data_IF_762767596311
#
_entry.id   IF_762767596311
#
_cell.length_a   1.000
_cell.length_b   1.000
_cell.length_c   1.000
_cell.angle_alpha   90.00
_cell.angle_beta   90.00
_cell.angle_gamma   90.00
#
_symmetry.space_group_name_H-M   'P 1'
#
loop_
_entity.id
_entity.type
_entity.pdbx_description
1 polymer ?
#
# COMPACT_ATOMS: atom_id res chain seq x y z
N UNK A 1 22.10 15.99 -26.58
CA UNK A 1 21.00 16.00 -27.61
C UNK A 1 20.08 15.15 -27.32
N UNK A 2 18.58 15.68 -26.46
CA UNK A 2 17.37 14.66 -26.65
C UNK A 2 16.58 14.76 -27.50
N UNK A 3 16.99 14.03 -28.54
CA UNK A 3 15.94 13.53 -30.17
C UNK A 3 14.56 13.47 -30.29
N UNK A 4 14.14 14.51 -30.66
CA UNK A 4 12.51 15.01 -31.45
C UNK A 4 11.66 13.79 -31.01
N UNK A 5 12.29 12.19 -32.01
CA UNK A 5 12.13 11.28 -32.03
C UNK A 5 11.81 10.01 -30.45
N UNK A 6 13.17 10.65 -29.84
CA UNK A 6 12.49 9.87 -28.27
C UNK A 6 10.89 10.61 -27.43
N UNK A 7 11.14 11.81 -27.73
CA UNK A 7 9.44 12.95 -26.84
C UNK A 7 8.29 12.09 -27.86
N UNK A 8 9.06 12.05 -28.72
CA UNK A 8 7.10 11.49 -29.62
C UNK A 8 7.14 9.89 -29.68
N UNK A 9 8.09 9.37 -28.90
CA UNK A 9 7.54 7.76 -28.79
C UNK A 9 6.64 7.91 -26.89
N UNK A 10 7.56 8.86 -26.19
CA UNK A 10 6.58 8.88 -24.83
C UNK A 10 5.81 9.30 -24.83
N UNK A 11 5.13 10.43 -25.56
CA UNK A 11 3.66 11.05 -25.81
C UNK A 11 3.09 9.47 -26.23
N UNK A 12 3.71 8.89 -27.22
CA UNK A 12 2.51 8.02 -28.16
C UNK A 12 2.28 6.66 -26.79
N UNK A 13 2.88 6.43 -25.77
CA UNK A 13 3.06 5.38 -24.86
C UNK A 13 1.90 5.92 -23.70
N UNK A 14 1.93 7.24 -23.30
CA UNK A 14 1.21 7.43 -22.65
C UNK A 14 -0.29 7.80 -22.85
N UNK A 15 -0.22 8.37 -24.90
CA UNK A 15 -1.78 8.31 -24.95
C UNK A 15 -2.29 6.78 -25.17
N UNK A 16 -1.35 5.52 -25.38
CA UNK A 16 -2.30 4.37 -25.46
C UNK A 16 -2.42 3.86 -24.07
N UNK A 17 -1.43 4.32 -23.00
CA UNK A 17 -1.88 4.30 -21.79
C UNK A 17 -3.44 4.85 -21.18
N UNK A 18 -3.40 5.93 -21.55
CA UNK A 18 -4.62 7.03 -21.59
C UNK A 18 -6.09 6.44 -22.15
N UNK A 19 -6.00 6.01 -23.36
CA UNK A 19 -6.71 5.27 -24.18
C UNK A 19 -7.35 3.75 -23.63
N UNK A 20 -6.14 3.15 -22.87
CA UNK A 20 -6.71 1.65 -22.27
C UNK A 20 -7.34 1.93 -21.56
N UNK A 21 -7.21 3.44 -20.26
CA UNK A 21 -7.41 3.27 -19.24
C UNK A 21 -9.37 3.70 -19.75
N UNK A 22 -9.70 4.73 -20.71
CA UNK A 22 -10.51 5.19 -21.15
C UNK A 22 -11.47 3.98 -21.41
N UNK A 23 -10.88 2.95 -21.79
CA UNK A 23 -11.80 2.06 -22.84
C UNK A 23 -12.28 1.15 -21.73
N UNK A 24 -11.20 1.04 -20.64
CA UNK A 24 -11.46 0.03 -19.30
C UNK A 24 -12.52 0.43 -18.64
N UNK A 25 -12.94 2.10 -18.53
CA UNK A 25 -14.13 2.69 -17.92
C UNK A 25 -15.54 2.53 -18.76
N UNK A 26 -15.09 2.04 -19.94
CA UNK A 26 -16.37 2.16 -20.78
C UNK A 26 -16.98 0.54 -20.81
N UNK A 27 -16.50 -0.25 -20.50
CA UNK A 27 -16.75 -1.56 -19.93
C UNK A 27 -18.07 -1.35 -18.77
N UNK A 28 -18.25 -1.07 -18.41
CA UNK A 28 -18.83 -0.89 -17.25
C UNK A 28 -20.92 -0.66 -17.06
N UNK A 29 -21.16 -0.81 -18.37
CA UNK A 29 -22.37 -0.63 -18.64
C UNK A 29 -23.76 -1.83 -18.48
N UNK A 30 -23.13 -2.88 -17.34
CA UNK A 30 -24.30 -3.83 -16.98
C UNK A 30 -24.32 -3.58 -15.63
N UNK A 31 -25.59 -2.98 -14.90
CA UNK A 31 -26.04 -2.34 -14.37
C UNK A 31 -26.57 -3.43 -12.88
N UNK A 32 -25.75 -3.79 -12.33
CA UNK A 32 -26.00 -4.30 -11.00
C UNK A 32 -26.53 -3.41 -9.98
N UNK A 33 -28.01 -4.19 -9.34
CA UNK A 33 -28.01 -3.07 -8.52
C UNK A 33 -26.42 -2.22 -7.39
N UNK A 34 -26.60 -0.72 -7.60
CA UNK A 34 -25.91 -0.01 -7.04
C UNK A 34 -26.39 -0.20 -5.53
N UNK A 35 -24.99 -1.33 -4.56
CA UNK A 35 -25.21 -0.98 -3.35
C UNK A 35 -25.03 0.21 -2.89
N UNK A 36 -26.00 0.83 -1.76
CA UNK A 36 -25.36 2.29 -1.35
C UNK A 36 -24.21 2.13 -0.67
N UNK A 37 -23.45 0.82 -0.43
CA UNK A 37 -22.59 0.62 0.52
C UNK A 37 -20.78 0.40 -0.50
N UNK A 38 -21.46 0.48 -2.00
CA UNK A 38 -20.29 -0.18 -3.09
C UNK A 38 -20.65 0.75 -4.49
N UNK A 39 -20.99 1.94 -4.21
CA UNK A 39 -21.24 2.34 -5.33
C UNK A 39 -20.50 2.00 -6.95
N UNK A 40 -19.53 1.81 -6.60
CA UNK A 40 -18.27 1.49 -8.09
C UNK A 40 -17.86 -0.38 -8.20
N UNK A 41 -18.90 -1.22 -7.28
CA UNK A 41 -18.95 -2.54 -7.15
C UNK A 41 -18.48 -3.33 -8.60
N UNK A 42 -18.95 -3.00 -9.85
CA UNK A 42 -18.76 -3.13 -10.46
C UNK A 42 -17.27 -3.13 -11.10
N UNK A 43 -16.87 -1.82 -11.27
CA UNK A 43 -14.81 -1.29 -11.53
C UNK A 43 -14.39 -2.51 -10.39
N UNK A 44 -14.74 -2.37 -9.29
CA UNK A 44 -13.68 -2.83 -8.08
C UNK A 44 -13.93 -4.27 -8.09
N UNK A 45 -14.89 -5.43 -8.77
CA UNK A 45 -14.96 -6.61 -8.76
C UNK A 45 -14.03 -7.04 -9.97
N UNK A 46 -14.09 -5.98 -11.36
CA UNK A 46 -12.87 -6.13 -12.23
C UNK A 46 -11.59 -5.84 -12.09
N UNK A 47 -11.66 -4.78 -11.14
CA UNK A 47 -10.30 -4.70 -10.98
C UNK A 47 -9.74 -5.77 -9.99
N UNK A 48 -10.02 -6.40 -8.80
CA UNK A 48 -10.20 -7.66 -8.33
C UNK A 48 -9.83 -8.46 -9.04
N UNK A 49 -10.56 -9.17 -10.11
CA UNK A 49 -10.02 -10.11 -10.80
C UNK A 49 -9.13 -10.25 -11.51
N UNK A 50 -8.84 -9.03 -11.88
CA UNK A 50 -7.75 -8.57 -12.68
C UNK A 50 -6.76 -8.45 -11.83
N UNK A 51 -6.29 -8.12 -10.69
CA UNK A 51 -5.79 -8.29 -9.69
C UNK A 51 -5.01 -9.71 -9.07
N UNK A 52 -6.08 -10.62 -8.84
CA UNK A 52 -6.11 -11.57 -8.19
C UNK A 52 -5.26 -12.84 -9.36
N UNK A 53 -5.93 -12.82 -10.73
CA UNK A 53 -5.11 -13.36 -11.76
C UNK A 53 -3.78 -12.84 -12.35
N UNK A 54 -3.43 -11.72 -11.94
CA UNK A 54 -1.78 -11.24 -11.71
C UNK A 54 -1.00 -12.02 -10.89
N UNK A 55 -1.79 -11.68 -9.45
CA UNK A 55 -1.20 -12.39 -8.56
C UNK A 55 -0.75 -14.24 -8.97
N UNK A 56 -2.10 -14.51 -9.02
CA UNK A 56 -1.80 -16.32 -9.28
C UNK A 56 -1.00 -16.82 -10.28
N UNK A 57 -0.84 -15.83 -11.70
CA UNK A 57 0.38 -15.84 -12.83
C UNK A 57 1.37 -15.50 -12.28
N UNK A 58 1.83 -14.60 -12.21
CA UNK A 58 2.91 -14.11 -11.79
C UNK A 58 3.17 -13.47 -10.50
N UNK A 59 3.08 -13.22 -9.43
CA UNK A 59 3.42 -12.36 -8.52
C UNK A 59 3.61 -13.39 -6.96
N UNK A 60 2.27 -14.32 -7.05
CA UNK A 60 2.44 -15.73 -6.33
C UNK A 60 3.78 -16.35 -6.47
N UNK A 61 3.75 -17.32 -7.77
CA UNK A 61 4.82 -17.74 -8.28
C UNK A 61 6.31 -17.15 -7.54
N UNK A 62 6.32 -16.47 -7.94
CA UNK A 62 7.63 -15.24 -7.40
C UNK A 62 7.91 -14.95 -5.91
N UNK A 63 6.65 -14.53 -5.35
CA UNK A 63 6.42 -14.81 -3.97
C UNK A 63 7.31 -16.05 -3.32
N UNK A 64 6.63 -17.18 -3.54
CA UNK A 64 7.15 -18.67 -2.90
C UNK A 64 8.28 -18.88 -3.47
N UNK A 65 9.12 -18.54 -4.95
CA UNK A 65 10.52 -18.33 -4.96
C UNK A 65 10.87 -17.63 -4.28
N UNK A 66 11.01 -16.07 -4.09
CA UNK A 66 11.57 -15.76 -3.10
C UNK A 66 11.45 -16.36 -1.42
N UNK A 67 9.92 -16.68 -1.16
CA UNK A 67 10.43 -17.40 0.37
C UNK A 67 11.38 -18.50 0.03
N UNK A 68 11.17 -19.31 -0.79
CA UNK A 68 12.05 -20.70 -1.05
C UNK A 68 13.37 -20.57 -0.62
N UNK A 69 14.12 -19.81 -1.73
CA UNK A 69 15.25 -19.53 -2.06
C UNK A 69 16.45 -18.67 -1.20
N UNK A 70 15.52 -17.32 -0.05
CA UNK A 70 16.04 -16.36 0.31
C UNK A 70 16.08 -16.48 1.63
N UNK A 71 16.51 -16.72 2.62
CA UNK A 71 17.35 -17.33 4.00
C UNK A 71 16.00 -16.00 4.65
N UNK A 72 15.72 -16.43 5.71
CA UNK A 72 15.09 -15.38 6.63
C UNK A 72 15.51 -14.65 7.50
N UNK A 73 16.96 -14.74 7.82
CA UNK A 73 17.72 -13.53 8.35
C UNK A 73 17.42 -12.43 6.83
N UNK A 74 17.89 -13.36 5.79
CA UNK A 74 17.98 -11.87 4.46
C UNK A 74 16.71 -11.63 4.37
N UNK A 75 15.42 -12.14 4.16
CA UNK A 75 14.43 -11.40 4.23
C UNK A 75 13.86 -10.61 5.33
N UNK A 76 13.92 -10.27 6.24
CA UNK A 76 14.12 -9.10 7.20
C UNK A 76 14.79 -8.40 7.29
N UNK A 77 16.12 -8.05 6.94
CA UNK A 77 17.21 -7.59 6.28
C UNK A 77 16.76 -6.44 5.13
N UNK A 78 15.98 -7.25 4.09
CA UNK A 78 14.76 -6.62 3.18
C UNK A 78 13.79 -5.66 3.30
N UNK A 79 13.42 -6.43 4.48
CA UNK A 79 12.00 -5.56 5.03
C UNK A 79 12.53 -4.47 5.75
N UNK A 80 13.72 -4.78 7.02
CA UNK A 80 13.88 -3.30 7.29
C UNK A 80 14.34 -2.13 6.81
N UNK A 81 15.34 -3.24 5.20
CA UNK A 81 15.86 -1.71 4.86
C UNK A 81 14.71 -1.24 3.90
N UNK A 82 14.08 -1.77 3.34
CA UNK A 82 12.16 -1.11 2.47
C UNK A 82 11.60 -0.24 3.44
N UNK A 83 11.76 -0.36 4.98
CA UNK A 83 10.87 0.51 5.79
C UNK A 83 11.63 1.33 5.94
N UNK A 84 13.14 1.35 6.25
CA UNK A 84 13.96 2.87 6.59
C UNK A 84 13.86 3.56 5.17
N UNK A 85 13.78 3.24 3.96
CA UNK A 85 13.95 3.98 3.10
C UNK A 85 12.56 4.80 3.08
N UNK A 86 11.43 4.78 3.42
CA UNK A 86 10.42 5.12 4.16
C UNK A 86 10.22 6.33 4.87
N UNK A 87 11.22 5.64 5.51
CA UNK A 87 10.69 6.30 7.01
C UNK A 87 11.16 7.94 7.12
N UNK A 88 11.76 8.68 5.72
CA UNK A 88 11.29 9.75 5.99
C UNK A 88 10.18 10.49 5.52
N UNK A 89 9.36 9.95 4.56
CA UNK A 89 8.01 10.22 4.46
C UNK A 89 7.16 9.98 5.37
N UNK A 90 7.57 8.52 6.43
CA UNK A 90 6.51 9.05 7.04
C UNK A 90 7.02 9.88 8.34
N UNK A 91 7.75 10.17 9.09
CA UNK A 91 7.95 11.35 10.01
C UNK A 91 7.26 12.72 8.88
N UNK A 92 7.31 13.02 7.75
CA UNK A 92 6.38 13.93 7.29
C UNK A 92 5.55 13.90 7.64
N UNK A 93 4.90 12.88 7.26
CA UNK A 93 3.42 12.74 7.43
C UNK A 93 2.78 12.80 9.13
N UNK A 94 3.84 11.91 10.00
CA UNK A 94 3.35 12.21 11.47
C UNK A 94 3.33 14.01 11.70
N UNK A 95 4.60 14.76 11.47
CA UNK A 95 4.41 15.63 11.54
C UNK A 95 3.54 16.86 10.98
N UNK A 96 2.99 16.38 9.87
CA UNK A 96 1.51 16.87 9.04
C UNK A 96 0.13 16.72 9.85
N UNK A 97 0.20 14.90 10.63
CA UNK A 97 -1.07 14.81 11.57
C UNK A 97 -0.60 15.68 12.78
N UNK A 98 0.55 16.56 13.34
CA UNK A 98 0.54 16.76 14.83
C UNK A 98 1.23 16.06 15.48
N UNK A 99 1.60 15.01 15.21
CA UNK A 99 2.42 13.77 16.19
C UNK A 99 3.80 13.82 16.17
N UNK A 100 3.91 15.16 16.55
CA UNK A 100 5.52 15.13 16.80
C UNK A 100 6.85 14.46 17.45
N UNK A 101 6.30 13.85 18.53
CA UNK A 101 6.60 12.82 19.46
C UNK A 101 6.53 11.54 18.05
N UNK A 102 6.33 10.95 17.72
CA UNK A 102 6.00 9.69 16.48
C UNK A 102 7.51 10.13 14.99
N UNK A 103 7.03 11.36 15.13
CA UNK A 103 7.97 12.12 14.08
C UNK A 103 9.69 12.40 14.40
N UNK A 104 9.79 12.71 15.33
CA UNK A 104 11.25 12.61 16.51
C UNK A 104 11.36 10.99 16.41
N UNK A 105 10.83 10.33 16.57
CA UNK A 105 11.02 8.64 16.86
C UNK A 105 11.11 8.24 15.66
N UNK A 106 10.62 8.45 15.24
CA UNK A 106 10.67 8.17 13.37
C UNK A 106 11.89 8.25 12.65
N UNK A 107 12.40 10.05 12.80
CA UNK A 107 13.47 10.35 12.78
C UNK A 107 14.75 9.61 12.96
N UNK A 108 14.54 9.53 14.34
CA UNK A 108 15.35 9.19 15.35
C UNK A 108 15.94 7.26 14.66
N UNK A 109 14.88 6.68 14.60
CA UNK A 109 15.22 5.52 13.86
C UNK A 109 15.67 5.42 12.35
N UNK A 110 15.19 6.14 11.71
CA UNK A 110 15.94 6.33 10.56
C UNK A 110 17.65 6.63 10.62
N UNK A 111 17.91 7.60 11.34
CA UNK A 111 19.64 8.12 11.67
C UNK A 111 20.41 6.73 12.03
N UNK A 112 19.71 6.08 13.11
CA UNK A 112 20.31 5.17 13.43
C UNK A 112 20.19 3.84 12.68
N UNK A 113 18.69 3.53 12.17
CA UNK A 113 19.01 2.23 11.29
C UNK A 113 20.26 2.75 10.16
N UNK A 114 20.09 4.19 9.42
CA UNK A 114 21.00 3.93 8.48
C UNK A 114 22.13 4.32 9.02
N UNK A 115 22.96 4.45 10.07
CA UNK A 115 24.28 4.28 10.41
C UNK A 115 24.62 2.83 10.73
N UNK A 116 23.80 2.62 12.63
CA UNK A 116 24.43 1.59 13.10
C UNK A 116 23.85 0.55 12.78
N UNK A 117 22.33 0.67 11.53
CA UNK A 117 21.93 -0.57 10.97
C UNK A 117 22.36 -0.80 9.67
N UNK A 118 23.43 -0.68 9.21
CA UNK A 118 24.15 -0.77 8.19
C UNK A 118 23.36 -0.45 7.04
N UNK A 119 22.89 1.07 6.52
CA UNK A 119 21.99 1.83 5.86
C UNK A 119 20.79 1.09 5.85
N UNK A 120 20.08 0.47 6.73
CA UNK A 120 18.77 0.15 7.27
C UNK A 120 18.68 -1.37 7.21
N UNK A 121 19.72 -2.64 6.98
CA UNK A 121 19.09 -3.78 6.91
C UNK A 121 19.09 -4.42 8.03
N UNK A 122 19.51 -3.50 9.22
CA UNK A 122 19.42 -4.13 10.66
C UNK A 122 18.50 -3.22 11.60
N UNK A 123 17.08 -3.50 12.05
CA UNK A 123 16.64 -2.60 12.90
C UNK A 123 17.21 -2.28 14.23
N UNK A 124 18.04 -1.66 14.78
CA UNK A 124 18.86 -1.22 15.94
C UNK A 124 17.65 -0.59 16.88
N UNK A 125 17.26 0.40 16.05
CA UNK A 125 16.59 1.19 16.54
C UNK A 125 15.40 0.75 17.49
N UNK A 126 14.66 -0.50 16.76
CA UNK A 126 13.63 -1.44 17.68
C UNK A 126 14.01 -1.43 19.02
N UNK A 127 15.65 -2.45 19.36
CA UNK A 127 16.78 -2.99 20.38
C UNK A 127 16.86 -1.68 21.48
N UNK A 128 16.62 -0.37 20.73
CA UNK A 128 16.93 0.47 21.57
C UNK A 128 15.18 1.17 21.84
N UNK A 129 14.42 0.61 22.11
CA UNK A 129 12.81 0.70 22.46
C UNK A 129 12.34 1.98 21.96
N UNK A 130 12.86 2.34 20.75
CA UNK A 130 12.32 3.59 19.36
C UNK A 130 10.98 2.59 19.00
N UNK A 131 9.40 3.11 19.58
CA UNK A 131 8.20 2.63 18.34
C UNK A 131 8.50 3.32 17.16
N UNK A 132 7.84 2.44 16.73
CA UNK A 132 7.59 2.70 14.79
C UNK A 132 6.31 2.14 14.45
N UNK A 133 5.78 3.99 13.87
CA UNK A 133 4.39 3.60 13.68
C UNK A 133 4.52 3.94 11.71
N UNK A 134 3.93 3.55 11.08
CA UNK A 134 4.00 4.21 9.55
C UNK A 134 2.94 4.57 9.40
N UNK A 135 3.06 6.18 9.21
CA UNK A 135 2.12 7.04 8.82
C UNK A 135 2.07 7.20 7.13
N UNK A 136 0.84 7.17 6.24
CA UNK A 136 1.18 8.02 4.98
C UNK A 136 -0.16 9.02 4.58
N UNK A 137 0.00 10.06 3.82
CA UNK A 137 -0.76 11.13 3.36
C UNK A 137 -2.23 10.99 3.66
N UNK A 138 -2.79 9.52 3.48
CA UNK A 138 -3.87 9.06 3.35
C UNK A 138 -4.77 9.20 4.46
N UNK A 139 -3.96 8.86 5.95
CA UNK A 139 -4.11 9.02 7.04
C UNK A 139 -3.86 10.14 7.51
N UNK A 140 -2.92 11.04 6.84
CA UNK A 140 -3.13 12.35 7.03
C UNK A 140 -3.87 13.23 6.61
N UNK A 141 -4.85 12.96 5.44
CA UNK A 141 -5.84 13.74 5.15
C UNK A 141 -7.11 12.75 5.68
N UNK A 142 -6.81 11.73 6.70
CA UNK A 142 -8.00 11.09 7.51
C UNK A 142 -7.80 12.84 8.77
N UNK A 143 -6.54 12.56 9.14
CA UNK A 143 -6.48 13.12 10.12
C UNK A 143 -7.01 14.99 9.92
N UNK A 144 -7.23 15.15 8.90
CA UNK A 144 -7.26 16.70 8.66
C UNK A 144 -9.03 16.35 8.30
N UNK A 145 -9.43 15.36 8.74
CA UNK A 145 -11.52 15.53 8.55
C UNK A 145 -11.67 15.02 7.19
N UNK A 146 -11.03 14.47 6.03
CA UNK A 146 -11.29 13.94 4.54
C UNK A 146 -12.22 12.59 5.22
N UNK A 147 -12.95 12.61 4.59
CA UNK A 147 -14.01 11.40 4.76
C UNK A 147 -13.22 10.12 3.59
N UNK A 148 -13.56 9.08 3.60
CA UNK A 148 -12.45 7.88 2.97
C UNK A 148 -13.33 7.86 1.77
N UNK A 149 -14.72 8.63 1.81
CA UNK A 149 -15.55 8.55 -0.11
C UNK A 149 -15.66 6.91 -0.15
N UNK A 150 -16.14 6.44 -1.56
CA UNK A 150 -15.86 5.34 -1.96
C UNK A 150 -14.77 4.54 -1.97
N UNK A 151 -15.13 3.15 -1.72
CA UNK A 151 -14.07 2.12 -2.11
C UNK A 151 -14.12 2.03 -3.44
N UNK A 152 -12.54 1.42 -3.46
CA UNK A 152 -11.56 1.62 -5.11
C UNK A 152 -10.82 0.04 -4.94
N UNK A 153 -10.77 -0.37 -6.17
CA UNK A 153 -10.26 -1.60 -6.19
C UNK A 153 -9.17 -0.99 -7.55
N UNK A 154 -7.78 -0.78 -7.47
CA UNK A 154 -7.19 -0.09 -8.11
C UNK A 154 -6.23 -1.14 -8.65
N UNK A 155 -6.19 -1.60 -10.02
CA UNK A 155 -5.61 -2.04 -10.75
C UNK A 155 -4.06 -2.23 -10.70
N UNK A 156 -3.32 -3.45 -10.03
CA UNK A 156 -1.73 -3.21 -9.81
C UNK A 156 -1.63 -3.19 -8.60
N UNK A 157 -2.51 -1.66 -7.85
CA UNK A 157 -2.15 -1.90 -6.68
C UNK A 157 -3.04 -2.21 -5.08
N UNK A 158 -4.42 -2.87 -5.80
CA UNK A 158 -4.77 -3.47 -4.80
C UNK A 158 -5.85 -2.52 -4.32
N UNK A 159 -6.46 -2.75 -2.81
CA UNK A 159 -7.76 -2.44 -2.21
C UNK A 159 -7.14 -0.66 -1.79
N UNK A 160 -7.81 -0.28 -2.43
CA UNK A 160 -8.36 1.44 -1.41
C UNK A 160 -9.45 2.23 -1.06
N UNK A 161 -9.21 3.52 -0.57
CA UNK A 161 -10.55 4.31 -1.13
C UNK A 161 -10.05 5.74 -1.84
N UNK A 162 -11.09 6.41 -1.95
CA UNK A 162 -11.15 7.94 -3.34
C UNK A 162 -10.14 8.56 -2.49
N UNK A 163 -10.02 8.94 -0.63
CA UNK A 163 -9.07 9.86 0.12
C UNK A 163 -7.87 9.12 -0.01
N UNK A 164 -7.30 7.96 0.63
CA UNK A 164 -6.11 7.43 0.20
C UNK A 164 -5.43 8.15 -1.23
N UNK A 165 -6.52 6.70 -2.20
CA UNK A 165 -5.76 6.96 -3.95
C UNK A 165 -5.31 8.38 -4.28
N UNK A 166 -6.42 9.47 -3.38
CA UNK A 166 -5.72 11.48 -3.82
C UNK A 166 -4.61 11.10 -2.98
N UNK A 167 -4.59 10.68 -2.10
CA UNK A 167 -3.61 10.32 -1.38
C UNK A 167 -1.88 10.19 -1.40
N UNK A 168 -1.94 9.29 -2.71
CA UNK A 168 -0.82 8.66 -2.97
C UNK A 168 -0.52 9.66 -3.77
N UNK A 169 -0.58 10.51 -4.72
CA UNK A 169 -0.41 11.91 -5.42
C UNK A 169 0.51 12.91 -4.53
N UNK A 170 0.35 13.42 -3.28
CA UNK A 170 0.86 14.03 -2.34
C UNK A 170 2.48 13.28 -1.82
N UNK A 171 1.92 12.05 -1.53
CA UNK A 171 3.08 11.29 -1.08
C UNK A 171 3.83 10.97 -1.80
N UNK A 172 4.00 10.95 -3.37
CA UNK A 172 5.27 11.02 -4.37
C UNK A 172 6.42 11.81 -4.19
N UNK A 173 6.02 13.28 -3.13
CA UNK A 173 6.44 14.46 -3.56
C UNK A 173 7.55 14.63 -1.87
N UNK A 174 6.95 13.27 -0.84
CA UNK A 174 7.42 13.25 0.27
C UNK A 174 8.85 12.93 0.42
N UNK A 175 9.84 13.41 1.11
CA UNK A 175 10.78 13.15 0.94
C UNK A 175 11.38 11.44 1.71
N UNK A 176 11.92 10.84 1.01
CA UNK A 176 12.48 9.40 0.64
C UNK A 176 13.63 9.31 0.32
N UNK A 177 14.42 8.31 1.30
CA UNK A 177 15.73 8.47 0.99
C UNK A 177 16.00 8.29 0.03
N UNK A 178 15.49 7.35 -1.40
CA UNK A 178 16.45 7.38 -2.09
C UNK A 178 15.58 8.24 -3.25
N UNK A 179 14.66 9.59 -3.44
CA UNK A 179 14.13 10.51 -3.83
C UNK A 179 15.21 11.73 -4.63
N UNK A 180 15.96 11.54 -4.25
CA UNK A 180 16.68 12.13 -4.92
C UNK A 180 17.76 11.32 -6.61
N UNK A 181 17.70 10.83 -6.58
CA UNK A 181 18.21 9.42 -7.14
C UNK A 181 17.27 9.08 -8.42
N UNK A 182 17.20 10.04 -9.39
CA UNK A 182 16.60 10.32 -10.74
C UNK A 182 16.71 9.13 -11.70
N UNK A 183 16.57 7.46 -11.32
CA UNK A 183 17.00 6.22 -12.35
C UNK A 183 15.98 5.37 -12.21
N UNK A 184 14.97 5.53 -13.43
CA UNK A 184 13.77 4.79 -13.34
C UNK A 184 13.97 3.21 -13.05
N UNK A 185 15.00 2.68 -13.70
CA UNK A 185 15.46 1.60 -13.14
C UNK A 185 15.34 0.63 -12.09
N UNK A 186 15.74 1.96 -10.68
CA UNK A 186 16.08 1.94 -9.78
C UNK A 186 14.65 1.80 -8.81
N UNK A 187 13.73 2.65 -9.14
CA UNK A 187 12.55 2.69 -8.56
C UNK A 187 11.76 1.79 -9.27
N UNK A 188 11.41 0.88 -10.74
CA UNK A 188 10.91 -0.02 -10.78
C UNK A 188 11.39 -1.30 -9.76
N UNK A 189 13.10 -1.71 -10.00
CA UNK A 189 13.50 -2.60 -8.81
C UNK A 189 13.46 -2.28 -7.24
N UNK A 190 13.23 -1.35 -6.68
CA UNK A 190 12.50 -1.19 -5.49
C UNK A 190 11.38 -1.73 -5.33
N UNK A 191 10.34 -0.88 -6.44
CA UNK A 191 8.96 -1.33 -6.30
C UNK A 191 8.36 -2.67 -6.06
N UNK A 192 9.36 -3.03 -7.41
CA UNK A 192 9.39 -4.41 -7.44
C UNK A 192 8.84 -5.65 -6.17
N UNK A 193 10.73 -5.39 -5.87
CA UNK A 193 11.12 -5.72 -4.20
C UNK A 193 9.89 -5.97 -3.24
N UNK A 194 9.52 -4.40 -3.17
CA UNK A 194 8.37 -3.97 -2.03
C UNK A 194 7.53 -4.70 -2.30
N UNK A 195 7.06 -5.06 -3.14
CA UNK A 195 4.99 -6.50 -3.77
C UNK A 195 5.65 -7.42 -3.40
N UNK A 196 6.76 -8.01 -3.84
CA UNK A 196 7.63 -9.36 -3.83
C UNK A 196 7.36 -9.75 -2.04
N UNK A 197 8.41 -8.52 -1.62
CA UNK A 197 8.16 -8.81 -0.31
C UNK A 197 7.13 -9.17 0.73
N UNK A 198 6.24 -7.83 0.61
CA UNK A 198 4.81 -7.80 1.07
C UNK A 198 4.19 -9.27 1.01
N UNK A 199 3.84 -9.51 -0.64
CA UNK A 199 2.96 -10.74 -0.93
C UNK A 199 4.05 -11.95 -0.44
N UNK A 200 5.14 -12.12 -0.48
CA UNK A 200 5.65 -13.16 0.61
C UNK A 200 5.52 -13.39 1.83
N UNK A 201 5.41 -12.45 2.20
CA UNK A 201 4.85 -11.81 3.95
C UNK A 201 3.63 -12.62 3.83
N UNK A 202 2.64 -12.47 3.24
CA UNK A 202 0.99 -12.92 3.09
C UNK A 202 0.53 -14.57 2.47
N UNK A 203 1.44 -15.03 2.05
CA UNK A 203 1.39 -15.93 1.59
C UNK A 203 0.26 -17.20 2.63
N UNK A 204 0.90 -16.95 3.74
CA UNK A 204 0.37 -18.08 4.69
C UNK A 204 -1.20 -17.62 5.13
N UNK A 205 -1.88 -16.29 4.60
CA UNK A 205 -3.02 -16.20 4.04
C UNK A 205 -3.88 -16.89 3.61
N UNK A 206 -3.28 -17.28 2.37
CA UNK A 206 -3.68 -17.55 1.14
C UNK A 206 -4.60 -18.96 1.47
N UNK A 207 -4.53 -19.92 2.23
CA UNK A 207 -5.93 -20.77 3.25
C UNK A 207 -7.01 -20.21 2.83
N UNK A 208 -6.92 -18.95 4.20
CA UNK A 208 -8.09 -18.31 4.78
C UNK A 208 -8.68 -17.77 3.36
N UNK A 209 -7.97 -16.92 2.71
CA UNK A 209 -8.84 -16.14 1.41
C UNK A 209 -9.81 -17.08 0.70
N UNK A 210 -8.65 -18.28 0.20
CA UNK A 210 -9.68 -19.21 -0.65
C UNK A 210 -10.73 -19.76 0.40
N UNK A 211 -10.91 -20.03 1.24
CA UNK A 211 -12.06 -20.54 1.68
C UNK A 211 -13.41 -19.39 1.48
N UNK A 212 -12.99 -18.29 1.65
CA UNK A 212 -14.05 -17.39 1.61
C UNK A 212 -15.07 -17.47 0.30
N UNK A 213 -16.60 -17.23 0.85
CA UNK A 213 -17.31 -17.75 -0.31
C UNK A 213 -17.69 -16.15 -1.36
N UNK A 214 -16.89 -15.67 -0.85
CA UNK A 214 -17.03 -14.01 -1.58
C UNK A 214 -15.55 -12.94 -1.43
N UNK A 215 -14.35 -13.63 -1.91
CA UNK A 215 -12.91 -13.15 -1.70
C UNK A 215 -12.88 -11.54 -1.72
N UNK A 216 -13.84 -11.14 -2.39
CA UNK A 216 -13.66 -9.89 -2.62
C UNK A 216 -14.56 -8.99 -1.49
N UNK A 217 -15.13 -9.16 -1.23
CA UNK A 217 -16.28 -8.60 0.23
C UNK A 217 -15.37 -9.01 0.75
N UNK A 218 -14.59 -10.15 1.60
CA UNK A 218 -13.86 -10.25 2.37
C UNK A 218 -12.46 -9.34 2.79
N UNK A 219 -11.59 -9.21 1.23
CA UNK A 219 -11.21 -8.51 1.31
C UNK A 219 -11.00 -6.35 1.51
N UNK A 220 -12.26 -6.29 1.04
CA UNK A 220 -12.79 -5.41 1.16
C UNK A 220 -13.29 -4.87 2.68
N UNK A 221 -13.66 -5.60 3.79
CA UNK A 221 -13.99 -5.56 4.53
C UNK A 221 -12.93 -5.46 5.90
N UNK A 222 -11.70 -6.02 5.37
CA UNK A 222 -10.13 -6.25 5.71
C UNK A 222 -9.60 -5.06 5.58
N UNK A 223 -9.55 -4.36 4.51
CA UNK A 223 -9.15 -3.32 4.10
C UNK A 223 -9.77 -2.11 4.82
N UNK A 224 -11.33 -2.02 4.99
CA UNK A 224 -12.23 -1.04 5.75
C UNK A 224 -11.53 -1.23 7.19
N UNK A 225 -11.38 -2.39 7.92
CA UNK A 225 -10.87 -2.61 9.40
C UNK A 225 -9.36 -2.19 9.82
N UNK A 226 -8.72 -2.86 8.77
CA UNK A 226 -7.32 -2.29 8.77
C UNK A 226 -7.02 -0.56 8.36
N UNK A 227 -7.58 -0.23 7.86
CA UNK A 227 -7.23 1.22 7.56
C UNK A 227 -7.68 1.98 8.71
N UNK A 228 -9.24 1.56 9.50
CA UNK A 228 -9.54 2.20 10.50
C UNK A 228 -8.78 2.31 11.33
N UNK A 229 -7.78 1.28 12.06
CA UNK A 229 -7.05 0.67 12.71
C UNK A 229 -5.38 1.65 12.30
N UNK A 230 -5.20 1.71 11.24
CA UNK A 230 -3.86 2.54 10.92
C UNK A 230 -4.52 4.17 11.49
N UNK A 231 -5.63 4.44 10.75
CA UNK A 231 -6.08 6.22 11.24
C UNK A 231 -6.17 6.57 12.49
N UNK A 232 -6.64 5.15 13.76
CA UNK A 232 -6.18 5.51 15.08
C UNK A 232 -5.55 5.01 15.92
N UNK A 233 -4.64 4.77 15.19
CA UNK A 233 -3.18 3.91 15.98
C UNK A 233 -2.92 2.87 16.99
N UNK A 234 -4.00 2.16 16.35
CA UNK A 234 -4.67 0.67 17.07
C UNK A 234 -5.50 1.11 18.12
N UNK A 235 -6.28 2.42 17.93
CA UNK A 235 -7.01 2.25 19.26
C UNK A 235 -8.47 3.13 18.23
N UNK A 236 -9.42 2.14 17.37
CA UNK A 236 -10.09 3.01 16.69
C UNK A 236 -11.49 3.07 17.78
N UNK A 237 -12.37 4.14 17.32
CA UNK A 237 -13.41 4.27 18.25
C UNK A 237 -14.36 3.02 17.94
N UNK A 238 -15.03 2.68 19.24
CA UNK A 238 -16.11 1.68 19.00
C UNK A 238 -17.20 1.49 18.14
N UNK A 239 -16.77 0.80 17.02
CA UNK A 239 -17.94 1.13 16.18
C UNK A 239 -19.20 -0.02 16.46
N UNK A 240 -20.38 1.01 16.03
CA UNK A 240 -21.56 -0.03 16.20
C UNK A 240 -21.84 -1.09 15.69
N UNK A 241 -20.64 -1.85 15.10
CA UNK A 241 -20.50 -2.65 14.41
C UNK A 241 -19.43 -3.76 14.43
N UNK A 242 -18.85 -3.47 15.16
CA UNK A 242 -17.28 -4.57 15.63
C UNK A 242 -17.92 -5.90 15.62
N UNK A 243 -17.26 -6.72 15.09
CA UNK A 243 -17.52 -8.50 14.44
C UNK A 243 -17.47 -8.69 16.39
N UNK A 244 -16.73 -7.85 17.22
CA UNK A 244 -16.66 -8.39 18.53
C UNK A 244 -18.42 -8.52 19.37
N UNK A 245 -18.78 -7.22 18.68
CA UNK A 245 -20.30 -7.32 19.31
C UNK A 245 -21.31 -8.12 18.59
N UNK A 246 -21.20 -8.92 17.31
CA UNK A 246 -22.14 -9.64 17.19
C UNK A 246 -21.83 -11.10 17.22
N UNK A 247 -20.51 -11.53 17.53
CA UNK A 247 -20.32 -12.57 18.07
C UNK A 247 -20.76 -13.41 19.49
N UNK A 248 -20.74 -12.04 20.32
CA UNK A 248 -21.02 -12.48 21.85
C UNK A 248 -22.41 -11.59 22.27
N UNK A 249 -23.04 -11.43 21.69
CA UNK A 249 -24.57 -11.23 22.04
C UNK A 249 -25.29 -12.43 21.80
N UNK A 250 -25.41 -13.34 22.56
CA UNK A 250 -26.52 -14.21 23.08
C UNK A 250 -26.75 -14.48 24.35
#
# INVERSE_FOLDING_TARGET
>A
MVTLTSLKRAARSSSLLGAALLLLMQAGCATPMLSPDDPLASFNRASHAFNTGLDQALVKPLAIGYQRYTPAMVRRSIGYFLDNLGAPATAANALLQGKVGEAASTGLRFLINSTAGLLGTMDVATTLGLPFHKEDFGQTLARWGLPDGPYLVLPLLGPSNLRDTVGMLPQRYLPDALSSIDEPALAVARYSLLILHRRSGLLHLDPLLSEQPDPYLFERAFYRQYRLDQIHDGAPPDSPGSLENSLFKD
#
